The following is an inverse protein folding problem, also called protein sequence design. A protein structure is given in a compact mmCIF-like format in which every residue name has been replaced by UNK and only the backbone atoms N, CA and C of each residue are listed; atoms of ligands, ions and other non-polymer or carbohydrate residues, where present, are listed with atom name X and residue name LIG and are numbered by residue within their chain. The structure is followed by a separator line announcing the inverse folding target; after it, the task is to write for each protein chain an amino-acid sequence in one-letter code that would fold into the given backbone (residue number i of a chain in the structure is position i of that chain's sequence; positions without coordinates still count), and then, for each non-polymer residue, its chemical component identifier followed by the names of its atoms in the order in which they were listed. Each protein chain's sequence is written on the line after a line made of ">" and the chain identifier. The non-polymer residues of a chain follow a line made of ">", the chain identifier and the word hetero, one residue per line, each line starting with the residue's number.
data_IF_563069577688
#
_entry.id   IF_563069577688
#
_cell.length_a   1.000
_cell.length_b   1.000
_cell.length_c   1.000
_cell.angle_alpha   90.00
_cell.angle_beta   90.00
_cell.angle_gamma   90.00
#
_symmetry.space_group_name_H-M   'P 1'
#
loop_
_entity.id
_entity.type
_entity.pdbx_description
1 polymer ?
#
# COMPACT_ATOMS: atom_id res chain seq x y z
N UNK A 1 -12.23 -0.77 5.66
CA UNK A 1 -13.49 0.10 5.42
C UNK A 1 -14.29 -0.36 4.40
N UNK A 2 -15.85 -0.84 4.37
CA UNK A 2 -16.85 -1.46 3.59
C UNK A 2 -16.87 -0.47 2.62
N UNK A 3 -16.51 -0.34 1.06
CA UNK A 3 -16.91 0.50 -0.11
C UNK A 3 -18.34 0.08 -0.23
N UNK A 4 -18.78 1.04 -0.85
CA UNK A 4 -19.90 1.00 -1.50
C UNK A 4 -20.11 0.47 -3.02
N UNK A 5 -21.02 0.16 -3.95
CA UNK A 5 -21.35 -0.68 -4.85
C UNK A 5 -20.22 -0.30 -5.72
N UNK A 6 -20.68 1.00 -5.91
CA UNK A 6 -19.82 1.67 -6.96
C UNK A 6 -18.47 2.82 -6.67
N UNK A 7 -17.44 2.19 -5.45
CA UNK A 7 -16.33 2.57 -5.20
C UNK A 7 -15.40 1.62 -5.38
N UNK A 8 -15.78 0.89 -6.79
CA UNK A 8 -14.63 -0.71 -6.69
C UNK A 8 -14.54 -0.16 -8.60
N UNK A 9 -15.29 0.70 -9.28
CA UNK A 9 -14.01 0.63 -10.28
C UNK A 9 -13.00 1.07 -9.99
N UNK A 10 -11.94 1.24 -11.17
CA UNK A 10 -10.53 2.24 -11.39
C UNK A 10 -10.35 3.45 -11.01
N UNK A 11 -11.33 4.11 -11.17
CA UNK A 11 -10.95 5.61 -10.76
C UNK A 11 -11.04 5.93 -8.93
N UNK A 12 -12.47 5.27 -8.63
CA UNK A 12 -12.64 5.32 -7.17
C UNK A 12 -11.31 4.60 -6.52
N UNK A 13 -10.56 3.49 -6.73
CA UNK A 13 -9.61 2.54 -5.89
C UNK A 13 -8.12 3.67 -6.20
N UNK A 14 -7.96 3.99 -7.49
CA UNK A 14 -6.93 5.46 -7.36
C UNK A 14 -7.00 6.06 -6.50
N UNK A 15 -8.15 6.80 -6.48
CA UNK A 15 -8.31 8.12 -4.82
C UNK A 15 -8.35 7.14 -3.87
N UNK A 16 -8.56 6.38 -3.60
CA UNK A 16 -8.11 5.66 -2.20
C UNK A 16 -6.43 5.63 -2.13
N UNK A 17 -5.87 5.32 -3.39
CA UNK A 17 -4.57 5.11 -3.00
C UNK A 17 -3.92 6.66 -2.85
N UNK A 18 -4.33 7.55 -3.97
CA UNK A 18 -3.91 8.74 -3.35
C UNK A 18 -4.21 9.54 -1.98
N UNK A 19 -5.02 8.82 -1.05
CA UNK A 19 -5.49 9.64 -0.19
C UNK A 19 -4.41 8.47 0.79
N UNK A 20 -4.22 7.32 1.02
CA UNK A 20 -3.26 6.67 1.44
C UNK A 20 -2.01 7.00 1.65
N UNK A 21 -1.59 7.44 0.19
CA UNK A 21 -0.18 8.31 -0.18
C UNK A 21 -0.18 9.47 1.29
N UNK A 22 -0.88 10.11 0.85
CA UNK A 22 -1.22 11.54 1.16
C UNK A 22 -0.79 11.77 2.33
N UNK A 23 -1.72 10.16 3.70
CA UNK A 23 -1.81 10.00 4.89
C UNK A 23 -0.58 10.07 5.18
N UNK A 24 0.43 9.08 4.60
CA UNK A 24 1.65 8.33 4.93
C UNK A 24 2.71 9.11 4.78
N UNK A 25 3.09 10.48 3.48
CA UNK A 25 3.46 11.44 3.91
C UNK A 25 4.42 12.79 4.35
N UNK A 26 1.92 12.96 5.03
CA UNK A 26 2.66 13.52 6.40
C UNK A 26 2.56 13.09 7.48
N UNK A 27 2.57 11.75 7.93
CA UNK A 27 3.31 11.36 9.03
C UNK A 27 1.45 10.44 9.55
N UNK A 28 0.23 11.21 9.08
CA UNK A 28 -0.82 11.18 9.77
C UNK A 28 -1.75 9.93 10.05
N UNK A 29 -0.70 9.24 10.41
CA UNK A 29 -1.10 7.21 10.82
C UNK A 29 -2.35 6.99 11.37
N UNK A 30 -2.77 7.76 12.54
CA UNK A 30 -4.20 7.38 13.15
C UNK A 30 -5.26 7.70 11.95
N UNK A 31 -5.37 8.83 11.33
CA UNK A 31 -6.19 8.61 9.99
C UNK A 31 -5.65 7.73 9.24
N UNK A 32 -4.59 7.69 8.56
CA UNK A 32 -4.34 6.14 8.24
C UNK A 32 -5.18 4.89 8.69
N UNK A 33 -4.96 4.77 9.89
CA UNK A 33 -5.48 3.31 10.70
C UNK A 33 -7.10 3.44 10.78
N UNK A 34 -7.42 4.76 11.40
CA UNK A 34 -8.90 4.81 11.56
C UNK A 34 -9.51 4.73 10.31
N UNK A 35 -9.30 5.17 8.82
CA UNK A 35 -9.56 5.06 7.60
C UNK A 35 -9.62 3.74 7.02
N UNK A 36 -8.67 3.21 6.97
CA UNK A 36 -8.41 2.15 5.96
C UNK A 36 -7.93 0.90 7.32
N UNK A 37 -7.74 0.99 8.07
CA UNK A 37 -6.97 -0.82 9.40
C UNK A 37 -5.86 -0.55 9.06
N UNK A 38 -5.26 -1.68 9.55
CA UNK A 38 -3.93 -2.62 8.72
C UNK A 38 -4.43 -4.06 9.10
N UNK A 39 -4.17 -4.73 7.62
CA UNK A 39 -4.52 -6.35 8.21
C UNK A 39 -3.16 -7.13 8.49
N UNK A 40 -1.99 -6.45 9.09
CA UNK A 40 -0.83 -7.10 9.19
C UNK A 40 -0.25 -6.59 10.90
N UNK A 41 -1.54 -5.66 11.09
CA UNK A 41 -1.53 -5.37 12.86
C UNK A 41 -1.35 -6.68 13.80
N UNK A 42 -1.40 -7.69 13.62
CA UNK A 42 -1.65 -8.94 14.32
C UNK A 42 -2.40 -8.43 15.25
N UNK A 43 -3.49 -7.63 16.14
CA UNK A 43 -3.72 -7.43 17.31
C UNK A 43 -3.39 -6.05 18.18
N UNK A 44 -1.92 -5.79 17.38
CA UNK A 44 -1.16 -4.59 18.15
C UNK A 44 -2.40 -3.21 17.40
N UNK A 45 -2.07 -2.13 17.78
CA UNK A 45 -2.05 -1.10 17.41
C UNK A 45 -1.88 -1.06 15.85
N UNK A 46 -2.65 -0.63 15.13
CA UNK A 46 -2.47 -0.17 13.50
C UNK A 46 -1.86 1.04 12.96
N UNK A 47 -1.88 2.02 13.97
CA UNK A 47 -1.38 3.31 13.61
C UNK A 47 0.30 3.30 14.32
N UNK A 48 0.53 2.89 15.17
CA UNK A 48 2.05 2.45 16.08
C UNK A 48 2.56 1.37 14.37
N UNK A 49 2.02 0.32 14.04
CA UNK A 49 2.41 -1.09 13.53
C UNK A 49 2.91 0.07 12.27
N UNK A 50 2.07 0.65 11.67
CA UNK A 50 2.08 1.28 10.53
C UNK A 50 3.79 2.37 10.59
N UNK A 51 3.59 3.08 11.67
CA UNK A 51 4.79 4.29 11.95
C UNK A 51 6.07 3.27 12.01
N UNK A 52 5.90 1.97 12.54
CA UNK A 52 7.23 1.39 12.64
C UNK A 52 7.59 0.85 11.40
N UNK A 53 6.83 0.23 10.75
CA UNK A 53 7.16 -0.47 9.31
C UNK A 53 7.72 0.43 8.14
N UNK A 54 7.08 2.44 8.64
CA UNK A 54 7.68 3.19 7.39
C UNK A 54 9.24 3.69 8.01
N UNK A 55 9.15 3.55 9.25
CA UNK A 55 10.32 3.98 10.06
C UNK A 55 11.29 3.01 9.82
N UNK A 56 11.15 1.55 9.68
CA UNK A 56 12.07 0.47 9.51
C UNK A 56 12.14 0.59 8.04
N UNK A 57 11.64 0.81 6.76
CA UNK A 57 11.90 1.16 5.68
C UNK A 57 12.62 2.13 5.38
N UNK A 58 12.86 2.92 6.11
CA UNK A 58 14.06 4.36 6.16
C UNK A 58 15.10 3.72 6.76
N UNK A 59 14.78 3.30 7.39
CA UNK A 59 16.26 2.74 7.80
C UNK A 59 17.21 1.89 7.76
N UNK A 60 16.22 0.47 6.78
CA UNK A 60 17.16 0.29 5.69
C UNK A 60 17.11 0.49 5.07
N UNK A 61 16.84 1.32 3.82
CA UNK A 61 17.19 2.27 2.81
C UNK A 61 18.26 3.29 2.77
N UNK A 62 18.36 3.57 4.32
CA UNK A 62 20.06 4.49 5.06
C UNK A 62 20.96 3.35 4.62
N UNK A 63 21.09 2.30 5.00
CA UNK A 63 22.28 1.08 4.57
C UNK A 63 22.47 0.14 3.16
N UNK A 64 21.39 0.66 2.16
CA UNK A 64 21.77 0.22 1.33
C UNK A 64 22.77 1.68 0.10
N UNK A 65 23.09 0.48 -0.81
CA UNK A 65 23.95 1.24 -1.87
C UNK A 65 23.39 2.42 -2.95
N UNK A 66 23.92 3.64 -3.03
CA UNK A 66 23.07 4.57 -3.71
C UNK A 66 22.80 4.53 -5.20
N UNK A 67 22.85 3.17 -5.46
CA UNK A 67 22.32 2.69 -7.11
C UNK A 67 21.27 1.52 -6.81
N UNK A 68 20.56 1.04 -6.09
CA UNK A 68 19.76 0.18 -5.79
C UNK A 68 18.46 0.48 -6.60
N UNK A 69 17.67 1.84 -6.70
CA UNK A 69 16.87 1.90 -6.46
C UNK A 69 16.66 3.02 -7.85
N UNK A 70 16.21 2.38 -9.13
CA UNK A 70 15.32 3.44 -10.16
C UNK A 70 13.95 2.97 -10.08
N UNK A 71 13.06 3.88 -9.34
CA UNK A 71 11.80 3.41 -8.86
C UNK A 71 11.06 4.85 -9.20
N UNK A 72 10.26 5.12 -10.08
CA UNK A 72 9.18 5.95 -10.28
C UNK A 72 7.91 5.76 -9.41
N UNK A 73 7.59 7.30 -8.82
CA UNK A 73 6.32 6.93 -7.98
C UNK A 73 4.74 6.60 -9.38
N UNK A 74 4.23 6.07 -8.57
CA UNK A 74 3.15 5.70 -9.59
C UNK A 74 1.66 5.17 -8.41
N UNK A 75 0.85 4.82 -8.89
CA UNK A 75 -0.53 4.08 -8.61
C UNK A 75 -1.03 3.17 -9.30
N UNK A 76 -1.15 2.02 -9.65
CA UNK A 76 -1.85 1.01 -9.98
C UNK A 76 -2.86 -0.05 -9.35
N UNK A 77 -3.95 -0.30 -10.15
CA UNK A 77 -4.46 -0.98 -9.59
C UNK A 77 -4.64 -2.19 -10.14
N UNK A 78 -4.81 -3.40 -9.51
CA UNK A 78 -4.86 -4.76 -10.45
C UNK A 78 -6.04 -5.50 -9.85
N UNK A 79 -6.32 -5.86 -10.91
CA UNK A 79 -7.82 -6.52 -10.53
C UNK A 79 -7.37 -8.22 -10.64
N UNK A 80 -7.87 -9.08 -9.12
CA UNK A 80 -7.62 -10.14 -8.99
C UNK A 80 -8.77 -11.32 -10.14
N UNK A 81 -8.67 -12.30 -10.35
CA UNK A 81 -9.23 -13.40 -11.06
C UNK A 81 -10.33 -14.06 -9.99
N UNK A 82 -11.44 -14.43 -9.91
CA UNK A 82 -12.24 -15.39 -8.88
C UNK A 82 -11.37 -16.27 -8.24
N UNK A 83 -11.28 -16.13 -6.93
CA UNK A 83 -9.98 -17.33 -6.12
C UNK A 83 -10.97 -17.60 -4.62
N UNK A 84 -10.44 -18.35 -4.28
CA UNK A 84 -10.94 -19.11 -3.08
C UNK A 84 -10.84 -17.97 -1.39
N UNK A 85 -9.29 -17.13 -2.21
CA UNK A 85 -9.20 -16.25 -0.74
C UNK A 85 -10.10 -15.11 -0.52
N UNK A 86 -10.90 -14.77 -1.38
CA UNK A 86 -11.81 -13.35 -1.51
C UNK A 86 -11.17 -12.21 -1.69
N UNK A 87 -10.00 -12.20 -2.71
CA UNK A 87 -9.11 -10.73 -2.71
C UNK A 87 -9.68 -10.71 -4.17
N UNK A 88 -10.31 -9.15 -4.62
CA UNK A 88 -10.55 -8.46 -5.00
C UNK A 88 -9.93 -7.33 -6.31
N UNK A 89 -9.13 -6.73 -5.29
CA UNK A 89 -8.59 -5.96 -6.36
C UNK A 89 -7.23 -6.05 -5.26
N UNK A 90 -5.99 -5.51 -5.37
CA UNK A 90 -4.75 -4.53 -5.21
C UNK A 90 -4.59 -2.92 -5.63
N UNK A 91 -3.92 -2.38 -4.91
CA UNK A 91 -4.21 -0.46 -5.46
C UNK A 91 -2.29 -0.82 -4.75
N UNK A 92 -1.43 -0.30 -5.76
CA UNK A 92 -0.07 -0.34 -5.20
C UNK A 92 0.51 0.50 -5.48
N UNK A 93 0.77 1.48 -4.32
CA UNK A 93 1.25 3.12 -4.29
C UNK A 93 2.90 2.94 -3.89
N UNK A 94 3.37 2.91 -5.36
CA UNK A 94 4.62 3.43 -5.07
C UNK A 94 4.82 5.42 -4.81
N UNK A 95 5.62 5.70 -3.79
CA UNK A 95 5.60 7.03 -3.45
C UNK A 95 7.28 7.27 -3.32
N UNK A 96 7.65 8.29 -2.94
CA UNK A 96 9.00 9.00 -2.34
C UNK A 96 8.79 9.05 -1.05
N UNK A 97 8.95 8.49 -0.01
CA UNK A 97 9.34 9.02 1.42
C UNK A 97 10.31 10.06 1.73
N UNK A 98 10.55 9.97 3.05
CA UNK A 98 11.88 10.90 3.45
C UNK A 98 13.07 10.20 2.69
N UNK A 99 14.30 11.44 2.70
CA UNK A 99 15.48 11.35 2.32
C UNK A 99 15.43 10.28 0.67
N UNK A 100 14.33 10.47 0.08
CA UNK A 100 14.05 9.65 -1.12
C UNK A 100 13.60 8.32 -1.20
N UNK A 101 13.69 7.84 0.20
CA UNK A 101 13.44 6.36 0.51
C UNK A 101 11.96 6.18 -0.55
N UNK A 102 12.27 5.22 -1.56
CA UNK A 102 11.11 4.31 -2.39
C UNK A 102 10.41 3.76 -1.34
N UNK A 103 9.05 4.18 -1.60
CA UNK A 103 8.26 3.33 -0.77
C UNK A 103 6.87 2.41 -1.37
N UNK A 104 6.21 1.19 -0.99
CA UNK A 104 5.45 0.74 -1.61
C UNK A 104 4.11 0.91 -0.45
N UNK A 105 2.91 1.20 -0.75
CA UNK A 105 2.31 0.73 0.03
C UNK A 105 0.84 -0.03 -0.53
N UNK A 106 1.04 -1.24 0.18
CA UNK A 106 -0.76 -1.69 -0.23
C UNK A 106 -1.93 -1.83 0.10
N UNK A 107 -2.83 -1.51 -0.49
CA UNK A 107 -4.08 -1.60 -0.21
C UNK A 107 -4.88 -3.44 -1.10
N UNK A 108 -5.09 -3.77 -0.08
CA UNK A 108 -5.74 -4.96 -0.45
C UNK A 108 -7.78 -4.59 -0.33
N UNK A 109 -8.15 -4.83 -1.73
CA UNK A 109 -9.73 -5.02 -2.06
C UNK A 109 -10.19 -6.31 -1.69
N UNK A 110 -10.90 -6.71 -0.57
CA UNK A 110 -11.48 -8.21 -0.14
C UNK A 110 -13.08 -8.11 -0.46
N UNK A 111 -13.56 -9.58 -0.95
CA UNK A 111 -15.03 -9.67 -0.69
C UNK A 111 -15.73 -10.44 0.49
N UNK A 112 -16.44 -10.06 0.55
CA UNK A 112 -17.07 -11.25 1.72
C UNK A 112 -18.99 -11.06 0.91
N UNK A 113 -19.21 -12.06 0.45
CA UNK A 113 -20.42 -11.88 -0.39
C UNK A 113 -20.62 -11.41 -1.63
N UNK A 114 -21.66 -10.03 -1.41
CA UNK A 114 -21.48 -8.95 -2.08
C UNK A 114 -20.70 -7.79 -1.68
N UNK A 115 -20.76 -7.75 -0.64
CA UNK A 115 -19.29 -6.77 0.49
C UNK A 115 -18.38 -6.93 -0.06
N UNK A 116 -17.82 -5.39 -0.42
CA UNK A 116 -16.52 -5.16 -0.50
C UNK A 116 -15.81 -4.51 0.41
N UNK A 117 -14.55 -4.76 0.90
CA UNK A 117 -13.85 -4.10 1.90
C UNK A 117 -12.37 -3.45 1.58
N UNK A 118 -12.24 -2.57 1.86
CA UNK A 118 -10.49 -1.71 1.55
C UNK A 118 -9.88 -2.02 2.97
N UNK A 119 -8.22 -2.23 2.95
CA UNK A 119 -7.33 -1.90 3.96
C UNK A 119 -5.69 -2.07 3.67
N UNK A 120 -5.65 -1.44 4.42
CA UNK A 120 -3.78 -1.18 4.08
C UNK A 120 -3.59 -2.44 4.41
N UNK A 121 -2.41 -3.12 3.29
CA UNK A 121 -1.93 -4.18 3.95
C UNK A 121 -0.83 -4.27 4.10
N UNK A 122 0.10 -3.37 3.67
CA UNK A 122 1.81 -3.50 3.64
C UNK A 122 2.17 -2.29 3.75
N UNK A 123 3.47 -1.86 4.33
CA UNK A 123 3.84 -0.87 3.93
C UNK A 123 5.75 -1.38 3.88
N UNK A 124 6.10 -1.41 2.86
CA UNK A 124 7.74 -1.96 2.31
C UNK A 124 8.65 -1.04 1.48
N UNK A 125 9.67 -0.99 1.46
CA UNK A 125 10.71 -0.66 0.45
C UNK A 125 10.20 -0.89 -0.96
N UNK A 126 10.01 0.18 -2.20
CA UNK A 126 9.90 -0.73 -3.33
C UNK A 126 10.86 -0.46 -3.90
N UNK A 127 11.08 -1.95 -4.69
CA UNK A 127 12.03 -2.17 -5.23
C UNK A 127 11.81 -2.44 -6.59
N UNK A 128 12.66 -1.57 -7.75
CA UNK A 128 12.34 -2.00 -9.13
C UNK A 128 11.63 -3.32 -9.42
N UNK A 129 10.63 -3.49 -10.53
CA UNK A 129 10.17 -4.25 -11.05
C UNK A 129 11.68 -5.44 -11.59
N UNK A 130 12.34 -6.76 -11.15
CA UNK A 130 12.62 -7.44 -11.23
C UNK A 130 12.88 -7.65 -12.92
N UNK A 131 13.34 -6.61 -13.66
CA UNK A 131 13.33 -6.72 -15.14
C UNK A 131 13.91 -8.01 -15.58
N UNK A 132 12.72 -8.84 -16.34
CA UNK A 132 13.32 -9.89 -16.97
C UNK A 132 14.62 -9.91 -17.46
N UNK A 133 15.34 -10.51 -16.87
CA UNK A 133 16.84 -10.79 -17.21
C UNK A 133 16.32 -11.29 -18.96
N UNK A 134 17.10 -10.43 -19.94
CA UNK A 134 16.88 -10.74 -20.95
C UNK A 134 18.30 -11.67 -21.52
N UNK A 135 18.41 -12.68 -21.43
CA UNK A 135 19.24 -13.83 -21.42
C UNK A 135 19.17 -13.94 -23.32
#
# INVERSE_FOLDING_TARGET
>A
MKLLPNQVDESCLLRLGEEAVSLLERGDFQTLADRFGYALAFGNDPAVVIEEELRSCIAEFRVLPERQFVVSPCIEVKYFQRNNAGLFAVIECVFMGAEGCPILAELIVTSSGEDKYVSLEQVSLASAPVGDVQT
#
